data_IF_805954295820
#
_entry.id   IF_805954295820
#
_cell.length_a   1.000
_cell.length_b   1.000
_cell.length_c   1.000
_cell.angle_alpha   90.00
_cell.angle_beta   90.00
_cell.angle_gamma   90.00
#
_symmetry.space_group_name_H-M   'P 1'
#
loop_
_entity.id
_entity.type
_entity.pdbx_description
1 polymer ?
#
# COMPACT_ATOMS: atom_id res chain seq x y z
N UNK A 1 -11.55 -49.02 43.60
CA UNK A 1 -10.99 -48.45 41.86
C UNK A 1 -11.22 -47.29 43.06
N UNK A 2 -9.93 -46.40 43.47
CA UNK A 2 -9.14 -45.21 44.14
C UNK A 2 -9.67 -43.98 43.32
N UNK A 3 -10.47 -43.00 43.62
CA UNK A 3 -10.45 -41.29 43.59
C UNK A 3 -9.97 -41.09 42.59
N UNK A 4 -8.71 -41.31 42.59
CA UNK A 4 -7.46 -40.74 41.78
C UNK A 4 -7.04 -41.24 40.45
N UNK A 5 -7.96 -42.29 39.84
CA UNK A 5 -7.98 -42.86 38.75
C UNK A 5 -9.09 -42.07 38.04
N UNK A 6 -10.14 -41.98 38.34
CA UNK A 6 -11.37 -41.09 38.16
C UNK A 6 -10.90 -39.45 37.62
N UNK A 7 -10.35 -39.09 38.71
CA UNK A 7 -9.66 -37.51 38.86
C UNK A 7 -8.70 -37.48 36.95
N UNK A 8 -7.75 -38.67 37.33
CA UNK A 8 -6.59 -38.62 36.31
C UNK A 8 -7.87 -38.44 34.80
N UNK A 9 -8.85 -39.33 34.65
CA UNK A 9 -9.53 -39.50 33.89
C UNK A 9 -10.38 -38.13 33.21
N UNK A 10 -11.13 -37.72 34.09
CA UNK A 10 -11.53 -36.17 33.86
C UNK A 10 -10.94 -35.22 34.13
N UNK A 11 -9.61 -35.38 34.23
CA UNK A 11 -8.19 -34.03 33.69
C UNK A 11 -7.97 -34.65 31.86
N UNK A 12 -7.92 -35.82 32.05
CA UNK A 12 -7.87 -35.88 30.34
C UNK A 12 -8.87 -36.15 29.29
N UNK A 13 -9.49 -36.35 30.13
CA UNK A 13 -10.93 -36.03 29.05
C UNK A 13 -11.42 -34.17 29.21
N UNK A 14 -11.03 -33.77 30.19
CA UNK A 14 -11.42 -31.83 30.38
C UNK A 14 -10.08 -31.45 29.30
N UNK A 15 -8.92 -31.80 28.94
CA UNK A 15 -8.14 -31.66 28.40
C UNK A 15 -8.02 -32.35 26.63
N UNK A 16 -9.16 -33.15 26.61
CA UNK A 16 -9.32 -33.68 25.09
C UNK A 16 -10.59 -33.17 24.52
N UNK A 17 -11.65 -32.43 25.91
CA UNK A 17 -12.47 -31.53 25.53
C UNK A 17 -12.36 -29.98 25.13
N UNK A 18 -11.17 -29.54 26.17
CA UNK A 18 -10.98 -27.98 25.66
C UNK A 18 -9.94 -28.34 24.79
N UNK A 19 -9.15 -29.36 24.06
CA UNK A 19 -8.50 -28.95 22.59
C UNK A 19 -9.31 -28.78 21.49
N UNK A 20 -10.71 -29.10 21.07
CA UNK A 20 -11.15 -28.70 20.30
C UNK A 20 -11.98 -27.19 20.06
N UNK A 21 -11.70 -26.22 21.14
CA UNK A 21 -12.01 -24.47 21.26
C UNK A 21 -11.09 -24.23 20.43
N UNK A 22 -9.88 -24.47 19.90
CA UNK A 22 -8.72 -24.09 19.46
C UNK A 22 -9.19 -24.58 17.81
N UNK A 23 -9.85 -25.06 17.54
CA UNK A 23 -10.12 -25.77 16.27
C UNK A 23 -11.26 -24.79 15.41
N UNK A 24 -12.39 -24.10 16.16
CA UNK A 24 -13.29 -23.29 16.26
C UNK A 24 -12.75 -21.64 16.06
N UNK A 25 -11.45 -21.35 16.78
CA UNK A 25 -11.03 -20.14 16.54
C UNK A 25 -9.58 -19.88 16.10
N UNK A 26 -10.03 -21.05 14.95
CA UNK A 26 -9.51 -21.43 13.58
C UNK A 26 -10.01 -20.31 12.43
N UNK A 27 -10.97 -19.12 12.31
CA UNK A 27 -11.19 -18.57 11.24
C UNK A 27 -10.43 -17.91 10.60
N UNK A 28 -9.06 -17.90 10.15
CA UNK A 28 -7.85 -17.83 9.73
C UNK A 28 -6.96 -18.49 10.50
N UNK A 29 -7.15 -19.62 9.25
CA UNK A 29 -5.46 -20.45 9.22
C UNK A 29 -4.50 -19.66 9.00
N UNK A 30 -3.23 -18.98 9.61
CA UNK A 30 -2.57 -18.53 9.96
C UNK A 30 -1.53 -19.46 8.68
N UNK A 31 -2.45 -19.40 6.96
CA UNK A 31 -1.59 -19.75 6.28
C UNK A 31 0.00 -19.60 6.09
N UNK A 32 0.90 -20.42 6.42
CA UNK A 32 2.43 -20.36 6.22
C UNK A 32 2.54 -19.31 4.87
N UNK A 33 2.82 -17.65 4.85
CA UNK A 33 3.46 -16.86 3.93
C UNK A 33 4.51 -17.50 3.57
N UNK A 34 4.36 -17.81 2.48
CA UNK A 34 5.59 -17.96 1.41
C UNK A 34 5.80 -17.01 0.38
N UNK A 35 7.20 -16.63 0.27
CA UNK A 35 7.41 -15.61 -0.48
C UNK A 35 6.88 -15.34 -1.75
N UNK A 36 6.18 -16.35 -1.86
CA UNK A 36 5.44 -15.53 -3.45
C UNK A 36 4.34 -14.81 -2.77
N UNK A 37 3.67 -14.90 -1.52
CA UNK A 37 2.55 -14.06 -1.03
C UNK A 37 3.24 -12.91 -1.12
N UNK A 38 4.36 -12.27 -0.24
CA UNK A 38 4.67 -11.24 0.31
C UNK A 38 5.31 -10.78 -1.55
N UNK A 39 5.64 -11.08 -2.35
CA UNK A 39 5.81 -10.71 -3.91
C UNK A 39 4.82 -10.31 -4.41
N UNK A 40 3.74 -11.13 -4.34
CA UNK A 40 2.22 -10.61 -5.04
C UNK A 40 1.52 -9.77 -4.00
N UNK A 41 1.90 -9.38 -3.00
CA UNK A 41 1.61 -8.22 -1.99
C UNK A 41 2.40 -6.87 -2.20
N UNK A 42 3.31 -7.25 -2.34
CA UNK A 42 4.26 -6.13 -3.14
C UNK A 42 4.13 -5.17 -4.13
N UNK A 43 3.73 -6.47 -5.45
CA UNK A 43 3.82 -6.11 -6.62
C UNK A 43 2.45 -5.35 -7.44
N UNK A 44 1.52 -5.52 -6.34
CA UNK A 44 -0.02 -5.13 -5.86
C UNK A 44 0.56 -3.53 -5.10
N UNK A 45 1.08 -3.59 -4.26
CA UNK A 45 1.04 -2.30 -3.74
C UNK A 45 2.00 -1.34 -4.47
N UNK A 46 3.19 -1.71 -4.97
CA UNK A 46 3.37 -1.02 -5.82
C UNK A 46 2.81 -0.37 -7.22
N UNK A 47 2.21 -1.16 -7.86
CA UNK A 47 1.25 -0.60 -9.25
C UNK A 47 0.46 0.44 -8.16
N UNK A 48 -0.36 0.00 -7.55
CA UNK A 48 -0.89 0.38 -6.98
C UNK A 48 -0.33 2.31 -6.41
N UNK A 49 0.36 2.37 -5.53
CA UNK A 49 0.88 3.01 -4.89
C UNK A 49 1.48 4.34 -6.34
N UNK A 50 2.70 3.94 -7.17
CA UNK A 50 2.53 4.23 -8.34
C UNK A 50 1.34 5.02 -9.34
N UNK A 51 0.11 4.12 -9.54
CA UNK A 51 -0.89 4.47 -10.37
C UNK A 51 -1.81 5.11 -9.95
N UNK A 52 -1.42 5.69 -8.75
CA UNK A 52 -2.92 6.26 -7.78
C UNK A 52 -2.03 8.04 -8.09
N UNK A 53 -0.63 7.97 -8.25
CA UNK A 53 0.34 8.81 -8.04
C UNK A 53 0.26 9.73 -9.00
N UNK A 54 0.57 8.53 -10.34
CA UNK A 54 0.48 9.52 -11.84
C UNK A 54 -0.41 9.57 -11.97
N UNK A 55 -1.51 8.70 -11.66
CA UNK A 55 -3.34 9.70 -12.14
C UNK A 55 -3.10 11.08 -11.79
N UNK A 56 -3.15 10.92 -10.32
CA UNK A 56 -3.08 12.47 -9.63
C UNK A 56 -2.30 13.80 -10.27
N UNK A 57 -1.27 12.99 -10.32
CA UNK A 57 -0.15 14.06 -10.92
C UNK A 57 -0.21 14.29 -12.59
N UNK A 58 -0.65 13.66 -13.62
CA UNK A 58 -0.94 13.81 -14.56
C UNK A 58 -2.47 14.92 -14.33
N UNK A 59 -3.38 14.88 -13.60
CA UNK A 59 -4.75 15.71 -13.78
C UNK A 59 -4.12 17.18 -13.53
N UNK A 60 -3.51 16.87 -12.59
CA UNK A 60 -2.95 18.43 -11.85
C UNK A 60 -1.96 19.08 -12.91
N UNK A 61 -1.08 18.39 -13.28
CA UNK A 61 -0.32 18.89 -14.05
C UNK A 61 -0.86 19.56 -15.45
N UNK A 62 -1.97 18.70 -16.00
CA UNK A 62 -2.91 19.24 -17.21
C UNK A 62 -3.94 20.51 -17.07
N UNK A 63 -4.17 20.38 -15.86
CA UNK A 63 -4.54 21.53 -15.60
C UNK A 63 -4.32 22.94 -15.11
N UNK A 64 -3.03 22.80 -14.62
CA UNK A 64 -1.69 23.73 -14.72
C UNK A 64 -1.58 24.28 -15.66
N UNK A 65 -1.08 23.24 -16.42
CA UNK A 65 -0.13 23.93 -17.98
C UNK A 65 -2.06 24.62 -18.46
N UNK A 66 -3.06 24.30 -18.97
CA UNK A 66 -4.30 24.78 -19.41
C UNK A 66 -4.51 25.89 -18.95
N UNK A 67 -4.05 26.39 -17.52
CA UNK A 67 -4.54 27.35 -16.87
C UNK A 67 -3.53 28.59 -17.38
N UNK A 68 -2.05 28.07 -17.40
CA UNK A 68 -1.19 28.96 -17.57
C UNK A 68 -0.97 29.22 -19.13
N UNK A 69 -1.72 28.44 -20.16
CA UNK A 69 -1.66 28.61 -21.46
C UNK A 69 -2.73 29.76 -21.69
N UNK A 70 -3.79 29.52 -21.48
CA UNK A 70 -5.12 30.52 -21.05
C UNK A 70 -4.92 31.89 -20.31
N UNK A 71 -3.89 31.88 -19.39
CA UNK A 71 -3.34 32.84 -19.07
C UNK A 71 -2.47 33.91 -19.62
N UNK A 72 -1.60 33.36 -20.69
CA UNK A 72 -0.53 33.61 -21.30
C UNK A 72 -1.63 33.84 -22.97
N UNK A 73 -2.48 33.26 -22.96
CA UNK A 73 -3.24 33.63 -24.45
C UNK A 73 -3.72 35.24 -24.43
N UNK A 74 -4.85 35.12 -23.36
CA UNK A 74 -5.44 36.38 -23.03
C UNK A 74 -4.29 38.25 -22.50
N UNK A 75 -3.22 37.90 -22.61
CA UNK A 75 -2.23 38.22 -21.99
C UNK A 75 -0.75 38.13 -21.95
N UNK A 76 -0.11 38.25 -23.67
CA UNK A 76 0.86 37.30 -24.32
C UNK A 76 2.57 38.29 -23.23
N UNK A 77 1.81 39.64 -23.52
CA UNK A 77 3.43 40.42 -22.72
C UNK A 77 3.41 39.37 -20.63
N UNK A 78 2.52 39.28 -19.97
CA UNK A 78 3.16 38.69 -18.96
C UNK A 78 3.39 37.37 -18.90
N UNK A 79 3.61 36.14 -20.50
CA UNK A 79 4.25 35.29 -20.27
C UNK A 79 5.46 35.07 -19.52
N UNK A 80 6.63 35.18 -19.44
CA UNK A 80 7.81 35.24 -19.14
C UNK A 80 7.42 35.15 -16.93
N UNK A 81 6.19 35.93 -16.84
CA UNK A 81 5.86 36.00 -15.16
C UNK A 81 5.00 34.61 -15.02
N UNK A 82 4.04 33.99 -16.05
CA UNK A 82 3.62 32.38 -15.88
C UNK A 82 4.33 31.85 -16.16
N UNK A 83 5.11 31.44 -16.62
CA UNK A 83 6.18 30.35 -17.24
C UNK A 83 6.84 30.23 -15.08
N UNK A 84 7.37 30.89 -14.75
CA UNK A 84 8.09 30.86 -13.48
C UNK A 84 7.30 30.20 -12.40
N UNK A 85 6.44 30.55 -12.22
CA UNK A 85 5.39 29.96 -11.27
C UNK A 85 4.19 28.83 -11.62
N UNK A 86 4.41 28.42 -12.74
CA UNK A 86 3.77 27.22 -13.42
C UNK A 86 4.66 26.33 -13.71
N UNK A 87 6.23 26.31 -13.96
CA UNK A 87 7.19 25.17 -13.77
C UNK A 87 7.09 25.15 -12.42
N UNK A 88 7.27 25.95 -11.15
CA UNK A 88 7.48 25.51 -9.94
C UNK A 88 6.12 24.91 -9.37
N UNK A 89 5.06 24.80 -10.18
CA UNK A 89 3.96 24.14 -9.29
C UNK A 89 3.92 22.49 -9.88
N UNK A 90 4.49 23.31 -11.11
CA UNK A 90 4.96 21.79 -11.92
C UNK A 90 5.76 20.56 -11.27
N UNK A 91 7.06 21.19 -10.52
CA UNK A 91 7.87 20.80 -10.26
C UNK A 91 7.76 19.83 -8.63
N UNK A 92 6.72 20.96 -8.02
CA UNK A 92 6.16 20.38 -6.64
C UNK A 92 5.23 19.26 -7.23
N UNK A 93 4.26 18.91 -8.50
CA UNK A 93 3.29 18.43 -8.26
C UNK A 93 4.41 16.84 -8.70
N UNK A 94 5.55 16.87 -9.80
CA UNK A 94 6.05 16.24 -9.97
C UNK A 94 6.64 15.52 -8.61
N UNK A 95 7.54 16.57 -7.81
CA UNK A 95 8.01 15.67 -6.51
C UNK A 95 7.23 14.45 -5.83
N UNK A 96 6.20 15.03 -5.86
CA UNK A 96 4.91 13.70 -5.00
C UNK A 96 5.02 12.74 -5.91
N UNK A 97 4.48 12.67 -7.26
CA UNK A 97 4.98 11.83 -7.89
C UNK A 97 6.07 11.04 -8.35
N UNK A 98 7.29 11.69 -7.84
CA UNK A 98 8.61 10.83 -7.63
C UNK A 98 8.75 9.86 -5.77
N UNK A 99 7.72 10.92 -5.59
CA UNK A 99 7.52 9.84 -3.81
C UNK A 99 6.87 9.07 -4.38
N UNK A 100 5.97 8.92 -4.43
CA UNK A 100 4.94 7.64 -5.17
C UNK A 100 6.19 6.47 -5.66
N UNK A 101 6.36 7.19 -6.66
CA UNK A 101 7.37 5.85 -7.67
C UNK A 101 8.62 5.78 -6.53
N UNK A 102 9.65 6.14 -5.97
CA UNK A 102 10.07 5.75 -4.83
C UNK A 102 9.88 4.98 -3.38
N UNK A 103 8.52 4.95 -3.35
CA UNK A 103 7.65 4.11 -2.31
C UNK A 103 7.68 2.60 -3.05
N UNK A 104 6.88 2.95 -4.62
CA UNK A 104 6.79 1.70 -5.25
C UNK A 104 8.12 0.88 -5.67
N UNK A 105 8.95 1.56 -5.69
CA UNK A 105 10.48 1.00 -5.93
C UNK A 105 11.27 0.50 -4.74
N UNK A 106 10.54 1.33 -3.43
CA UNK A 106 11.33 0.06 -2.06
C UNK A 106 10.43 -0.84 -1.68
N UNK A 107 9.07 -0.99 -2.04
CA UNK A 107 7.96 -1.93 -1.96
C UNK A 107 8.56 -3.18 -2.90
N UNK A 108 8.65 -3.44 -4.14
CA UNK A 108 9.53 -4.03 -5.14
C UNK A 108 11.23 -4.52 -4.72
N UNK A 109 11.72 -3.60 -3.98
CA UNK A 109 12.82 -4.10 -3.98
C UNK A 109 13.24 -5.17 -2.12
N UNK A 110 12.23 -4.25 -1.64
CA UNK A 110 11.97 -5.52 -0.25
C UNK A 110 11.40 -6.73 -0.56
N UNK A 111 10.28 -7.41 -1.35
CA UNK A 111 9.24 -8.38 -1.92
C UNK A 111 11.10 -8.87 -2.79
N UNK A 112 11.86 -8.58 -3.05
CA UNK A 112 12.92 -9.36 -3.91
C UNK A 112 13.93 -9.58 -3.64
N UNK A 113 14.44 -9.58 -2.02
CA UNK A 113 15.46 -10.31 -0.77
C UNK A 113 16.37 -9.24 -0.52
N UNK A 114 15.96 -7.88 -1.28
CA UNK A 114 17.14 -6.90 -1.12
C UNK A 114 17.29 -6.33 0.33
#
# INVERSE_FOLDING_TARGET
MSIQNKMGAAAAAALVTLAPLSAFAQTVAAAATNDNDIKMAAALGAGLAIGIGVFGGTFAQGKAAAAALEGISRNPGAAGRIQTPMILGLALIESLVLLAFVIAFFLRNLAAGG
#
